data_IF_622662115981
#
_entry.id   IF_622662115981
#
_cell.length_a   1.000
_cell.length_b   1.000
_cell.length_c   1.000
_cell.angle_alpha   90.00
_cell.angle_beta   90.00
_cell.angle_gamma   90.00
#
_symmetry.space_group_name_H-M   'P 1'
#
loop_
_entity.id
_entity.type
_entity.pdbx_description
1 polymer ?
#
# COMPACT_ATOMS: atom_id res chain seq x y z
N UNK A 1 25.13 -25.32 -62.64
CA UNK A 1 24.19 -24.43 -61.53
C UNK A 1 24.82 -24.42 -60.17
N UNK A 2 25.38 -23.67 -59.20
CA UNK A 2 25.52 -23.51 -57.96
C UNK A 2 24.92 -22.74 -57.51
N UNK A 3 23.54 -22.92 -56.01
CA UNK A 3 23.75 -21.85 -55.56
C UNK A 3 23.91 -21.68 -54.58
N UNK A 4 24.09 -19.88 -54.52
CA UNK A 4 24.86 -19.56 -53.04
C UNK A 4 24.09 -19.76 -51.76
N UNK A 5 25.04 -20.26 -51.23
CA UNK A 5 24.04 -20.19 -49.70
C UNK A 5 24.29 -19.18 -48.92
N UNK A 6 23.79 -18.07 -48.53
CA UNK A 6 23.71 -17.10 -47.87
C UNK A 6 23.74 -17.30 -46.23
N UNK A 7 24.81 -17.37 -46.14
CA UNK A 7 25.27 -17.66 -44.43
C UNK A 7 24.29 -15.79 -43.63
N UNK A 8 23.55 -15.85 -43.04
CA UNK A 8 22.80 -15.04 -42.38
C UNK A 8 23.49 -15.13 -41.11
N UNK A 9 24.51 -14.02 -40.73
CA UNK A 9 25.03 -14.05 -39.40
C UNK A 9 24.21 -13.10 -38.80
N UNK A 10 23.51 -13.71 -37.52
CA UNK A 10 22.49 -13.02 -36.32
C UNK A 10 23.77 -12.47 -35.73
N UNK A 11 24.05 -11.23 -35.69
CA UNK A 11 24.19 -9.99 -34.55
C UNK A 11 23.50 -10.43 -33.76
N UNK A 12 23.69 -10.95 -32.72
CA UNK A 12 23.38 -10.38 -31.06
C UNK A 12 23.44 -9.20 -30.73
N UNK A 13 22.49 -8.40 -30.43
CA UNK A 13 22.79 -6.85 -30.04
C UNK A 13 22.27 -7.36 -28.92
N UNK A 14 23.25 -7.70 -27.89
CA UNK A 14 23.06 -7.70 -26.28
C UNK A 14 23.01 -6.07 -25.84
N UNK A 15 22.26 -6.32 -25.78
CA UNK A 15 21.57 -4.41 -25.07
C UNK A 15 21.97 -4.20 -23.63
N UNK A 16 23.22 -3.50 -23.78
CA UNK A 16 24.13 -3.19 -22.32
C UNK A 16 23.28 -2.57 -21.63
N UNK A 17 22.31 -3.31 -20.77
CA UNK A 17 21.19 -2.51 -19.86
C UNK A 17 21.93 -1.74 -18.45
N UNK A 18 21.69 -0.81 -18.91
CA UNK A 18 22.58 0.69 -17.80
C UNK A 18 21.87 0.24 -16.48
N UNK A 19 22.24 -0.57 -15.51
CA UNK A 19 21.59 -0.42 -14.16
C UNK A 19 21.82 0.45 -13.53
N UNK A 20 20.45 0.56 -12.67
CA UNK A 20 20.39 2.53 -11.75
C UNK A 20 21.54 2.24 -11.12
N UNK A 21 22.73 2.97 -10.64
CA UNK A 21 23.59 3.36 -10.05
C UNK A 21 22.73 3.99 -8.41
N UNK A 22 21.90 4.16 -8.45
CA UNK A 22 20.89 4.99 -7.37
C UNK A 22 19.81 5.16 -6.75
N UNK A 23 18.76 4.91 -5.73
CA UNK A 23 17.73 4.90 -5.72
C UNK A 23 17.06 6.61 -6.25
N UNK A 24 16.10 6.51 -7.18
CA UNK A 24 15.14 7.56 -7.17
C UNK A 24 13.68 7.79 -6.84
N UNK A 25 13.04 8.43 -6.25
CA UNK A 25 11.78 8.27 -6.23
C UNK A 25 10.94 9.62 -6.43
N UNK A 26 9.51 8.84 -6.36
CA UNK A 26 8.44 10.43 -6.31
C UNK A 26 7.04 10.08 -4.94
N UNK A 27 6.11 10.76 -5.51
CA UNK A 27 5.18 11.06 -4.47
C UNK A 27 3.59 10.80 -5.22
N UNK A 28 3.11 9.71 -5.63
CA UNK A 28 1.58 10.15 -6.50
C UNK A 28 0.89 10.47 -4.79
N UNK A 29 0.49 11.60 -4.63
CA UNK A 29 -1.03 12.58 -4.16
C UNK A 29 -1.99 12.09 -5.02
N UNK A 30 -3.17 12.27 -3.84
CA UNK A 30 -4.43 12.09 -4.38
C UNK A 30 -5.31 13.35 -3.71
N UNK A 31 -6.49 13.69 -5.08
CA UNK A 31 -7.20 14.83 -4.87
C UNK A 31 -8.74 14.21 -4.01
N UNK A 32 -9.05 14.19 -2.74
CA UNK A 32 -9.96 13.92 -1.98
C UNK A 32 -10.89 14.63 -0.99
N UNK A 33 -11.66 14.47 -0.99
CA UNK A 33 -12.24 15.57 0.38
C UNK A 33 -11.52 15.31 1.34
N UNK A 34 -11.53 16.39 2.65
CA UNK A 34 -11.27 15.77 4.13
C UNK A 34 -11.61 14.88 4.80
N UNK A 35 -10.73 13.62 5.14
CA UNK A 35 -11.58 12.56 5.94
C UNK A 35 -12.01 11.10 4.95
N UNK A 36 -11.69 11.81 3.62
CA UNK A 36 -12.19 10.54 2.58
C UNK A 36 -11.35 10.22 1.93
N UNK A 37 -11.92 8.28 1.54
CA UNK A 37 -11.24 7.58 0.23
C UNK A 37 -12.04 8.27 -1.14
N UNK A 38 -11.48 7.42 -1.85
CA UNK A 38 -12.49 7.79 -3.45
C UNK A 38 -14.18 7.21 -3.08
N UNK A 39 -13.53 5.79 -2.71
CA UNK A 39 -15.22 5.01 -2.32
C UNK A 39 -14.29 4.30 -1.11
N UNK A 40 -15.58 3.58 -0.16
CA UNK A 40 -15.25 2.93 1.15
C UNK A 40 -16.13 1.37 1.14
N UNK A 41 -16.21 0.50 1.37
CA UNK A 41 -16.93 -0.44 1.42
C UNK A 41 -16.34 -1.69 1.30
N UNK A 42 -17.00 -2.93 1.15
CA UNK A 42 -16.51 -4.37 1.50
C UNK A 42 -16.27 -5.14 0.14
N UNK A 43 -15.74 -3.97 -0.87
CA UNK A 43 -15.30 -4.38 -2.19
C UNK A 43 -13.72 -4.58 -2.12
N UNK A 44 -13.25 -5.77 -2.83
CA UNK A 44 -12.16 -6.58 -2.99
C UNK A 44 -11.80 -7.47 -4.38
N UNK A 45 -11.93 -6.63 -5.66
CA UNK A 45 -11.95 -6.95 -6.57
C UNK A 45 -10.51 -8.59 -6.73
N UNK A 46 -9.50 -8.41 -6.01
CA UNK A 46 -8.56 -10.25 -5.76
C UNK A 46 -9.23 -10.66 -5.03
N UNK A 47 -9.58 -10.85 -3.72
CA UNK A 47 -9.70 -11.85 -3.14
C UNK A 47 -11.17 -12.28 -3.33
N UNK A 48 -12.43 -11.29 -4.06
CA UNK A 48 -13.51 -12.09 -3.26
C UNK A 48 -14.30 -11.27 -4.49
N UNK A 49 -13.95 -11.62 -6.06
CA UNK A 49 -14.01 -11.29 -7.45
C UNK A 49 -15.62 -11.41 -6.79
N UNK A 50 -16.72 -10.30 -7.70
CA UNK A 50 -18.11 -10.63 -7.56
C UNK A 50 -19.09 -10.66 -6.81
N UNK A 51 -18.24 -10.53 -5.07
CA UNK A 51 -18.94 -10.50 -4.07
C UNK A 51 -18.85 -9.01 -3.04
N UNK A 52 -19.23 -9.43 -2.00
CA UNK A 52 -18.69 -8.47 -0.79
C UNK A 52 -17.71 -9.30 -0.14
N UNK A 53 -16.69 -8.30 -0.13
CA UNK A 53 -15.16 -8.66 0.66
C UNK A 53 -15.84 -9.31 2.25
N UNK A 54 -15.01 -9.64 2.79
CA UNK A 54 -14.68 -10.38 4.17
C UNK A 54 -15.37 -8.55 5.32
N UNK A 55 -14.43 -7.64 5.23
CA UNK A 55 -14.34 -6.29 5.67
C UNK A 55 -13.95 -5.49 4.43
N UNK A 56 -14.74 -4.30 5.34
CA UNK A 56 -14.31 -2.83 4.37
C UNK A 56 -13.35 -2.41 3.99
N UNK A 57 -13.24 -1.71 3.06
CA UNK A 57 -11.42 -1.23 2.59
C UNK A 57 -11.74 0.46 2.71
N UNK A 58 -11.25 1.07 2.30
CA UNK A 58 -11.04 2.40 1.85
C UNK A 58 -10.03 2.37 0.29
N UNK A 59 -10.55 2.91 -0.71
CA UNK A 59 -10.18 2.76 -1.58
C UNK A 59 -9.94 4.08 -2.55
N UNK A 60 -8.74 4.30 -3.26
CA UNK A 60 -8.18 5.51 -3.85
C UNK A 60 -8.28 5.16 -5.67
N UNK A 61 -8.38 5.59 -6.23
CA UNK A 61 -8.13 5.67 -7.50
C UNK A 61 -9.25 6.30 -8.73
N UNK A 62 -8.64 5.09 -9.88
CA UNK A 62 -9.82 5.80 -11.33
C UNK A 62 -11.38 4.41 -11.00
N UNK A 63 -12.01 5.24 -11.77
CA UNK A 63 -13.75 5.04 -11.08
C UNK A 63 -14.02 3.66 -11.75
N UNK A 64 -13.27 3.01 -13.18
CA UNK A 64 -13.61 1.82 -13.11
C UNK A 64 -13.38 0.86 -12.15
N UNK A 65 -13.06 1.18 -11.31
CA UNK A 65 -13.11 0.08 -9.46
C UNK A 65 -14.47 -0.66 -9.61
N UNK A 66 -14.85 -1.60 -9.32
CA UNK A 66 -15.86 -2.47 -8.74
C UNK A 66 -15.59 -3.72 -8.75
N UNK A 67 -16.46 -4.77 -8.35
CA UNK A 67 -16.48 -5.79 -7.67
C UNK A 67 -15.53 -6.75 -8.74
N UNK A 68 -15.38 -6.54 -9.88
CA UNK A 68 -14.83 -7.50 -10.81
C UNK A 68 -13.91 -6.46 -11.77
N UNK A 69 -12.54 -6.44 -11.75
CA UNK A 69 -11.55 -6.14 -12.56
C UNK A 69 -10.56 -6.73 -13.19
N UNK A 70 -10.52 -6.81 -14.50
CA UNK A 70 -10.04 -8.19 -15.17
C UNK A 70 -9.15 -6.94 -16.39
N UNK A 71 -7.73 -7.33 -16.63
CA UNK A 71 -7.27 -6.75 -17.94
C UNK A 71 -7.34 -5.50 -17.25
N UNK A 72 -6.87 -4.86 -18.45
CA UNK A 72 -6.49 -3.30 -18.62
C UNK A 72 -7.75 -2.48 -18.67
N UNK A 73 -9.19 -2.78 -18.06
CA UNK A 73 -10.30 -1.95 -17.79
C UNK A 73 -10.24 -1.12 -16.90
N UNK A 74 -9.27 -0.82 -16.02
CA UNK A 74 -9.14 0.17 -15.51
C UNK A 74 -8.53 1.56 -15.87
N UNK A 75 -8.00 1.81 -17.25
CA UNK A 75 -7.30 2.42 -18.24
C UNK A 75 -8.70 3.11 -18.77
N UNK A 76 -9.93 2.39 -19.01
CA UNK A 76 -10.92 3.34 -19.68
C UNK A 76 -11.74 3.96 -18.45
N UNK A 77 -11.13 4.49 -17.05
CA UNK A 77 -11.93 5.10 -16.06
C UNK A 77 -12.12 5.73 -16.24
N UNK A 78 -13.29 6.96 -16.33
CA UNK A 78 -14.02 8.30 -16.45
C UNK A 78 -13.24 9.48 -16.04
N UNK A 79 -12.64 8.72 -14.75
CA UNK A 79 -12.26 9.59 -13.69
C UNK A 79 -11.32 8.99 -12.71
N UNK A 80 -9.66 9.54 -12.64
CA UNK A 80 -9.50 9.16 -10.97
C UNK A 80 -9.03 10.35 -10.16
N UNK A 81 -8.85 10.18 -8.75
CA UNK A 81 -8.81 10.93 -8.14
C UNK A 81 -7.05 11.48 -7.55
N UNK A 82 -6.47 10.48 -8.35
CA UNK A 82 -5.25 10.68 -8.77
C UNK A 82 -4.67 11.79 -8.59
N UNK A 83 -3.28 12.64 -8.82
CA UNK A 83 -3.09 13.67 -9.52
C UNK A 83 -2.93 13.55 -10.52
N UNK A 84 -2.08 12.09 -10.82
CA UNK A 84 -1.97 12.45 -11.92
C UNK A 84 -2.61 11.72 -13.39
N UNK A 85 -3.50 12.28 -14.29
CA UNK A 85 -4.62 11.85 -14.97
C UNK A 85 -4.50 10.53 -15.58
N UNK A 86 -2.89 9.99 -16.35
CA UNK A 86 -2.74 8.85 -16.63
C UNK A 86 -2.22 7.80 -15.87
N UNK A 87 -2.55 8.19 -14.44
CA UNK A 87 -2.53 7.19 -13.43
C UNK A 87 -4.34 6.74 -13.14
N UNK A 88 -5.26 5.38 -13.68
CA UNK A 88 -6.27 4.76 -13.12
C UNK A 88 -6.24 3.83 -12.38
N UNK A 89 -4.99 3.81 -11.59
CA UNK A 89 -4.73 2.51 -10.76
C UNK A 89 -5.51 2.44 -10.14
N UNK A 90 -6.01 1.13 -8.91
CA UNK A 90 -6.63 1.50 -7.62
C UNK A 90 -6.01 0.89 -6.45
N UNK A 91 -6.06 1.96 -5.36
CA UNK A 91 -4.78 1.55 -4.36
C UNK A 91 -6.19 1.36 -2.86
N UNK A 92 -6.32 -0.02 -2.18
CA UNK A 92 -6.77 0.01 -0.86
C UNK A 92 -6.37 -0.71 0.10
N UNK A 93 -6.63 -0.54 1.13
CA UNK A 93 -6.58 -0.69 2.94
C UNK A 93 -7.48 -1.39 3.22
N UNK A 94 -7.37 -1.95 4.56
CA UNK A 94 -8.80 -2.29 5.63
C UNK A 94 -9.16 -0.85 5.93
N UNK A 95 -10.37 -0.31 6.06
CA UNK A 95 -10.63 0.77 6.83
C UNK A 95 -10.73 0.51 8.73
N UNK A 96 -9.92 1.47 9.67
CA UNK A 96 -9.86 1.84 10.65
C UNK A 96 -11.30 1.85 11.35
N UNK A 97 -11.07 1.44 12.34
CA UNK A 97 -11.93 1.89 13.78
C UNK A 97 -11.73 2.37 14.99
N UNK A 98 -12.16 3.15 15.49
CA UNK A 98 -12.05 3.27 17.36
C UNK A 98 -13.12 3.28 17.38
N UNK A 99 -13.10 2.20 18.43
CA UNK A 99 -13.70 1.11 19.99
C UNK A 99 -14.37 1.86 21.15
N UNK A 100 -15.43 2.33 21.29
CA UNK A 100 -15.37 3.24 22.30
C UNK A 100 -15.32 2.55 23.78
N UNK A 101 -14.37 2.78 24.56
CA UNK A 101 -13.90 2.12 25.59
C UNK A 101 -15.31 2.03 26.75
N UNK A 102 -16.27 2.87 26.82
CA UNK A 102 -17.43 2.93 28.04
C UNK A 102 -18.87 1.97 27.38
N UNK A 103 -18.63 2.02 26.08
CA UNK A 103 -20.02 0.68 25.80
C UNK A 103 -19.59 -0.14 24.09
N UNK A 104 -18.29 -0.11 23.77
CA UNK A 104 -17.90 -0.64 23.14
C UNK A 104 -18.56 -0.73 21.85
N UNK A 105 -19.26 0.53 21.38
CA UNK A 105 -19.58 0.76 19.96
C UNK A 105 -18.46 1.31 18.76
N UNK A 106 -18.59 1.20 17.56
CA UNK A 106 -17.49 1.39 16.96
C UNK A 106 -17.78 3.09 16.21
N UNK A 107 -16.74 3.89 15.82
CA UNK A 107 -16.62 4.78 15.34
C UNK A 107 -16.03 4.81 14.27
N UNK A 108 -15.53 4.65 12.32
CA UNK A 108 -14.91 4.65 11.26
C UNK A 108 -13.45 5.95 11.79
N UNK A 109 -12.66 6.03 11.76
CA UNK A 109 -11.67 6.94 12.27
C UNK A 109 -11.22 7.60 10.53
N UNK A 110 -11.63 8.56 10.42
CA UNK A 110 -11.23 9.37 9.25
C UNK A 110 -10.12 9.09 8.51
N UNK A 111 -9.62 8.81 7.45
CA UNK A 111 -8.66 9.13 6.66
C UNK A 111 -8.16 10.73 6.72
N UNK A 112 -6.94 10.65 7.04
CA UNK A 112 -6.22 12.01 7.46
C UNK A 112 -5.65 12.42 5.69
N UNK A 113 -4.52 11.72 5.48
CA UNK A 113 -4.59 11.23 3.77
C UNK A 113 -3.69 10.30 3.69
N UNK A 114 -3.40 9.63 2.35
CA UNK A 114 -2.43 8.17 1.58
C UNK A 114 -1.73 9.34 0.73
N UNK A 115 -0.79 8.53 0.47
CA UNK A 115 -0.19 9.31 -0.71
C UNK A 115 0.44 7.73 -1.14
N UNK A 116 0.90 7.55 -2.70
CA UNK A 116 2.08 6.06 -2.61
C UNK A 116 2.87 6.37 -3.45
N UNK A 117 4.15 6.25 -2.82
CA UNK A 117 5.79 6.39 -2.90
C UNK A 117 5.82 5.19 -4.22
N UNK A 118 6.43 5.75 -5.09
CA UNK A 118 7.03 4.97 -6.17
C UNK A 118 8.50 5.66 -5.79
N UNK A 119 9.30 4.53 -5.48
CA UNK A 119 10.57 3.54 -5.21
C UNK A 119 11.16 2.97 -6.68
N UNK A 120 12.21 3.92 -7.14
CA UNK A 120 13.06 3.39 -8.33
C UNK A 120 14.32 3.17 -7.87
N UNK A 121 14.35 1.67 -7.51
CA UNK A 121 15.76 1.45 -6.69
C UNK A 121 17.05 1.56 -7.25
N UNK A 122 18.32 1.24 -6.66
CA UNK A 122 19.35 0.67 -7.16
C UNK A 122 18.96 -0.48 -7.49
N UNK A 123 19.28 -0.90 -9.21
CA UNK A 123 19.35 -2.66 -9.56
C UNK A 123 20.45 -2.59 -11.14
N UNK A 124 20.47 -3.39 -10.91
CA UNK A 124 21.02 -3.84 -12.32
C UNK A 124 20.39 -4.27 -13.14
N UNK A 125 18.74 -4.34 -12.60
CA UNK A 125 17.61 -4.32 -13.86
C UNK A 125 16.99 -3.43 -14.33
N UNK A 126 16.70 -3.37 -15.52
CA UNK A 126 15.49 -2.13 -15.56
C UNK A 126 14.64 -2.27 -15.30
N UNK A 127 14.46 -0.81 -14.61
CA UNK A 127 12.83 -1.07 -14.35
C UNK A 127 11.54 -0.14 -15.09
N UNK A 128 11.04 -1.53 -14.69
CA UNK A 128 9.78 -1.04 -16.28
C UNK A 128 8.20 -0.68 -15.55
N UNK A 129 7.60 0.12 -16.18
CA UNK A 129 6.55 0.85 -15.81
C UNK A 129 5.37 -0.83 -15.89
N UNK A 130 4.67 -0.96 -14.50
CA UNK A 130 3.73 -2.06 -14.43
C UNK A 130 2.44 -2.40 -15.83
N UNK A 131 2.92 -3.44 -16.01
CA UNK A 131 1.80 -3.97 -16.89
C UNK A 131 0.38 -3.37 -16.29
N UNK A 132 -0.77 -2.99 -17.22
CA UNK A 132 -1.80 -2.88 -16.86
C UNK A 132 -2.54 -4.00 -16.43
N UNK A 133 -3.48 -3.80 -15.09
CA UNK A 133 -4.42 -5.12 -14.34
C UNK A 133 -3.21 -5.67 -13.76
N UNK A 134 -1.82 -5.39 -13.47
CA UNK A 134 -1.18 -6.02 -13.10
C UNK A 134 -2.01 -6.32 -11.24
N UNK A 135 -2.54 -7.40 -10.86
CA UNK A 135 -2.63 -7.97 -9.06
C UNK A 135 -1.71 -7.68 -8.15
N UNK A 136 -2.02 -7.12 -7.12
CA UNK A 136 -0.90 -7.26 -6.10
C UNK A 136 -1.77 -6.94 -4.67
N UNK A 137 -1.00 -8.05 -3.92
CA UNK A 137 -1.95 -8.43 -2.52
C UNK A 137 -0.48 -8.05 -1.62
N UNK A 138 -0.69 -7.60 -0.38
CA UNK A 138 0.27 -7.62 0.20
C UNK A 138 0.07 -7.70 1.76
N UNK A 139 0.74 -8.33 3.15
CA UNK A 139 0.20 -8.60 4.45
C UNK A 139 -0.62 -9.70 4.26
N UNK A 140 -1.40 -9.88 5.59
CA UNK A 140 -2.64 -11.36 5.94
C UNK A 140 -3.61 -11.11 6.76
N UNK A 141 -4.57 -10.70 6.15
CA UNK A 141 -5.80 -10.26 6.80
C UNK A 141 -6.30 -11.30 7.84
N UNK A 142 -5.66 -12.59 8.00
CA UNK A 142 -6.13 -13.08 9.02
C UNK A 142 -5.35 -13.51 10.20
N UNK A 143 -4.04 -12.66 10.24
CA UNK A 143 -2.92 -12.72 11.05
C UNK A 143 -3.28 -11.83 12.59
N UNK A 144 -2.96 -12.28 13.70
CA UNK A 144 -2.75 -12.01 14.88
C UNK A 144 -1.28 -12.68 15.68
N UNK A 145 -0.85 -13.21 15.17
CA UNK A 145 0.47 -13.35 16.03
C UNK A 145 1.82 -12.47 15.59
N UNK A 146 2.45 -12.35 16.62
CA UNK A 146 3.68 -11.23 16.20
C UNK A 146 4.69 -11.53 14.99
N UNK A 147 4.89 -10.82 14.22
CA UNK A 147 6.10 -10.51 13.54
C UNK A 147 7.50 -11.26 14.11
N UNK A 148 9.05 -11.50 13.84
CA UNK A 148 9.68 -11.75 14.68
C UNK A 148 10.49 -10.63 14.74
N UNK A 149 10.70 -9.46 14.85
CA UNK A 149 10.56 -7.92 15.31
C UNK A 149 9.90 -6.65 14.88
N UNK A 150 9.74 -5.83 15.35
CA UNK A 150 9.25 -4.62 15.33
C UNK A 150 9.21 -3.93 13.74
N UNK A 151 10.24 -4.53 13.23
CA UNK A 151 10.69 -3.62 11.97
C UNK A 151 10.43 -4.43 10.58
N UNK A 152 10.45 -3.44 9.72
CA UNK A 152 10.43 -3.97 8.64
C UNK A 152 11.79 -4.52 7.65
N UNK A 153 10.85 -5.87 7.08
CA UNK A 153 12.01 -6.63 6.81
C UNK A 153 11.49 -7.34 5.29
N UNK A 154 12.14 -6.39 4.09
CA UNK A 154 11.77 -6.82 2.91
C UNK A 154 12.76 -7.42 1.91
N UNK A 155 14.02 -8.07 2.34
CA UNK A 155 14.95 -9.03 1.94
C UNK A 155 14.61 -10.27 1.93
N UNK A 156 14.32 -11.06 1.11
CA UNK A 156 13.74 -12.54 1.50
C UNK A 156 14.92 -13.41 1.70
N UNK A 157 16.23 -12.85 1.86
CA UNK A 157 17.65 -13.60 2.04
C UNK A 157 17.85 -13.41 3.74
N UNK A 158 16.94 -12.62 4.38
CA UNK A 158 17.17 -12.09 5.92
C UNK A 158 16.17 -12.79 6.64
N UNK A 159 15.69 -13.48 6.11
CA UNK A 159 14.01 -14.14 6.66
C UNK A 159 12.89 -14.04 6.26
N UNK A 160 11.85 -14.24 7.33
CA UNK A 160 10.35 -14.01 6.71
C UNK A 160 10.22 -12.16 6.61
N UNK A 161 9.16 -12.20 5.35
CA UNK A 161 8.84 -10.75 4.95
C UNK A 161 8.07 -10.25 5.90
N UNK A 162 8.17 -9.35 6.08
CA UNK A 162 7.65 -8.39 6.86
C UNK A 162 7.46 -6.80 6.01
N UNK A 163 6.30 -6.50 6.06
CA UNK A 163 6.11 -5.82 4.62
C UNK A 163 5.42 -4.47 5.04
N UNK A 164 4.71 -4.52 6.61
CA UNK A 164 3.94 -3.51 7.31
C UNK A 164 4.67 -3.10 8.58
N UNK A 165 4.53 -1.84 8.57
CA UNK A 165 4.51 -1.22 9.77
C UNK A 165 3.53 -0.33 10.10
N UNK A 166 3.49 0.06 11.52
CA UNK A 166 2.87 0.80 12.19
C UNK A 166 3.71 2.45 12.85
N UNK A 167 3.29 3.33 12.29
CA UNK A 167 4.41 4.66 12.82
C UNK A 167 3.52 5.31 13.83
N UNK A 168 4.23 6.21 15.13
CA UNK A 168 3.68 7.09 15.80
C UNK A 168 4.03 7.61 16.15
N UNK A 169 4.34 8.95 15.27
CA UNK A 169 4.82 10.46 15.48
C UNK A 169 3.96 11.03 16.71
N UNK A 170 4.95 11.31 17.93
CA UNK A 170 4.45 11.80 19.00
C UNK A 170 4.92 12.56 19.73
N UNK A 171 5.21 13.53 20.43
CA UNK A 171 5.78 15.03 20.95
C UNK A 171 6.63 14.45 22.23
N UNK A 172 7.77 15.04 22.34
CA UNK A 172 8.65 14.73 23.01
C UNK A 172 9.45 12.74 23.10
N UNK A 173 8.68 12.15 22.23
CA UNK A 173 9.47 11.25 21.43
C UNK A 173 8.98 9.95 22.69
N UNK A 174 8.17 9.96 23.34
CA UNK A 174 7.74 8.50 24.32
C UNK A 174 8.07 7.50 23.98
N UNK A 175 8.15 6.64 24.62
CA UNK A 175 8.40 5.06 23.98
C UNK A 175 6.74 4.29 23.64
N UNK A 176 6.28 4.03 22.58
CA UNK A 176 5.29 3.79 21.93
C UNK A 176 4.78 2.21 22.30
N UNK A 177 5.43 1.95 22.67
CA UNK A 177 5.52 0.23 22.66
C UNK A 177 5.84 -0.14 24.46
N UNK A 178 5.61 -0.88 25.26
CA UNK A 178 5.90 -1.34 26.30
C UNK A 178 7.30 -1.88 26.26
N UNK A 179 8.16 -1.46 26.93
CA UNK A 179 9.91 -2.53 27.29
C UNK A 179 9.24 -3.14 27.31
N UNK A 180 10.05 -4.15 26.35
CA UNK A 180 10.71 -5.79 26.35
C UNK A 180 9.12 -6.34 26.07
N UNK A 181 8.47 -5.59 25.42
CA UNK A 181 7.51 -6.61 24.23
C UNK A 181 7.56 -7.31 23.51
N UNK A 182 7.05 -8.59 23.59
CA UNK A 182 7.56 -9.81 22.89
C UNK A 182 6.38 -9.70 21.57
N UNK A 183 5.26 -8.92 21.81
CA UNK A 183 4.30 -8.59 20.34
C UNK A 183 3.01 -9.31 20.96
N UNK A 184 2.78 -10.19 22.14
CA UNK A 184 1.65 -10.98 22.09
C UNK A 184 0.60 -10.22 23.10
N UNK A 185 0.93 -8.87 23.31
CA UNK A 185 0.01 -8.39 24.75
C UNK A 185 0.06 -6.95 24.07
N UNK A 186 0.78 -6.55 23.26
CA UNK A 186 0.89 -4.57 22.77
C UNK A 186 2.09 -4.91 21.65
N UNK A 187 2.23 -4.21 20.77
CA UNK A 187 2.92 -4.48 19.65
C UNK A 187 4.16 -3.93 19.85
N UNK A 188 5.22 -4.73 18.95
CA UNK A 188 6.47 -4.67 19.04
C UNK A 188 7.17 -3.02 18.13
N UNK A 189 8.50 -1.95 18.92
CA UNK A 189 9.20 -1.64 18.75
C UNK A 189 9.95 -1.87 17.68
N UNK A 190 10.19 -1.17 16.60
CA UNK A 190 11.02 -1.59 15.78
C UNK A 190 12.79 -1.15 16.33
N UNK A 191 13.47 -2.13 16.07
CA UNK A 191 15.18 -1.65 16.95
C UNK A 191 15.76 -0.84 16.41
N UNK A 192 15.55 -0.32 15.12
CA UNK A 192 16.53 0.56 14.51
C UNK A 192 15.73 2.17 14.68
N UNK A 193 14.18 2.07 14.92
CA UNK A 193 12.79 3.08 14.55
C UNK A 193 12.36 3.54 15.90
N UNK A 194 12.36 4.21 16.84
CA UNK A 194 11.37 4.26 17.93
C UNK A 194 10.02 4.91 17.66
N UNK A 195 10.26 5.55 16.11
CA UNK A 195 8.74 5.97 15.91
C UNK A 195 8.19 5.01 15.42
N UNK A 196 8.42 3.89 14.77
CA UNK A 196 8.12 2.50 14.50
C UNK A 196 7.65 1.38 14.82
N UNK A 197 6.83 0.44 14.52
CA UNK A 197 6.77 -0.75 14.77
C UNK A 197 5.76 -1.69 14.32
N UNK A 198 5.71 -3.15 15.14
CA UNK A 198 4.73 -3.53 14.19
C UNK A 198 3.54 -4.06 15.52
N UNK A 199 2.43 -4.26 14.98
CA UNK A 199 1.01 -4.03 15.44
C UNK A 199 1.10 -2.54 16.10
N UNK A 200 -0.29 -2.39 16.75
CA UNK A 200 -0.29 -0.63 17.28
C UNK A 200 0.17 -0.30 18.24
N UNK A 201 0.31 1.12 18.30
CA UNK A 201 1.05 1.69 19.73
C UNK A 201 -0.21 1.77 20.30
N UNK A 202 0.97 1.71 21.51
CA UNK A 202 -0.34 2.38 23.14
C UNK A 202 -0.24 3.58 23.93
N UNK A 203 0.04 4.47 22.76
CA UNK A 203 0.05 5.94 22.85
C UNK A 203 -0.38 6.48 21.35
N UNK A 204 -1.15 8.08 22.37
CA UNK A 204 -1.21 8.46 21.35
C UNK A 204 -0.55 9.54 20.23
N UNK A 205 -0.84 9.28 19.04
CA UNK A 205 0.42 9.63 18.25
C UNK A 205 -0.38 11.14 17.51
N UNK A 206 0.52 12.31 18.80
CA UNK A 206 -0.10 13.58 18.80
C UNK A 206 1.17 14.61 17.92
N UNK A 207 2.37 14.00 17.25
CA UNK A 207 3.18 14.63 16.51
C UNK A 207 2.45 15.70 15.93
N UNK A 208 3.04 16.73 15.36
CA UNK A 208 2.83 17.90 15.16
C UNK A 208 2.44 17.19 13.02
N UNK A 209 1.38 17.62 12.83
CA UNK A 209 -0.05 17.06 11.39
C UNK A 209 0.78 15.49 10.97
N UNK A 210 0.78 14.52 12.36
CA UNK A 210 1.56 13.52 11.70
C UNK A 210 0.47 12.45 13.29
N UNK A 211 -0.40 11.59 12.62
CA UNK A 211 -1.16 10.99 13.32
C UNK A 211 -1.07 9.55 13.38
N UNK A 212 -1.72 8.46 13.62
CA UNK A 212 -0.99 6.97 13.66
C UNK A 212 -1.04 6.84 11.56
N UNK A 213 -0.20 6.28 11.34
CA UNK A 213 0.41 6.17 10.20
C UNK A 213 0.66 4.54 9.89
N UNK A 214 0.09 3.85 8.81
CA UNK A 214 0.18 3.02 8.15
C UNK A 214 1.53 2.20 7.04
N UNK A 215 2.05 2.12 7.54
CA UNK A 215 3.11 1.71 5.91
C UNK A 215 3.03 0.40 5.83
N UNK A 216 2.93 0.20 4.34
CA UNK A 216 2.85 -0.66 3.53
C UNK A 216 3.68 -0.77 2.69
N UNK A 217 4.43 -2.29 2.15
CA UNK A 217 5.44 -1.76 0.59
C UNK A 217 4.62 -3.18 0.67
N UNK A 218 4.60 -2.92 -1.28
CA UNK A 218 4.80 -3.80 -1.90
C UNK A 218 5.67 -4.57 -2.67
N UNK A 219 5.82 -5.69 -3.43
CA UNK A 219 6.85 -6.16 -3.98
C UNK A 219 7.46 -5.84 -4.84
N UNK A 220 8.64 -5.84 -5.68
CA UNK A 220 8.86 -5.11 -6.69
C UNK A 220 9.35 -5.93 -8.17
N UNK A 221 8.98 -7.18 -7.85
CA UNK A 221 9.53 -8.34 -9.23
C UNK A 221 8.62 -9.21 -9.52
N UNK A 222 8.35 -8.85 -10.84
CA UNK A 222 7.02 -9.59 -11.55
C UNK A 222 6.95 -10.38 -12.37
N UNK A 223 6.39 -11.85 -12.09
CA UNK A 223 6.55 -12.67 -13.03
C UNK A 223 5.55 -12.74 -14.29
N UNK A 224 6.30 -12.57 -14.98
CA UNK A 224 5.08 -12.56 -16.53
C UNK A 224 4.83 -13.97 -16.82
N UNK A 225 5.12 -15.18 -16.54
CA UNK A 225 5.32 -16.48 -16.53
C UNK A 225 3.51 -16.82 -15.87
N UNK A 226 3.36 -16.37 -14.92
CA UNK A 226 2.13 -16.98 -14.39
C UNK A 226 0.64 -15.86 -14.68
N UNK A 227 1.37 -14.40 -14.85
CA UNK A 227 0.26 -13.58 -15.53
C UNK A 227 0.23 -12.34 -14.38
N UNK A 228 -0.91 -11.40 -15.36
CA UNK A 228 -1.19 -10.63 -14.07
C UNK A 228 -2.38 -11.12 -13.09
N UNK A 229 -3.20 -12.10 -13.24
CA UNK A 229 -3.93 -12.10 -12.10
C UNK A 229 -3.63 -13.08 -10.95
N UNK A 230 -2.99 -14.16 -11.35
CA UNK A 230 -2.15 -14.66 -10.53
C UNK A 230 -1.15 -14.23 -9.23
N UNK A 231 -2.11 -12.78 -8.51
CA UNK A 231 -1.60 -12.17 -7.65
C UNK A 231 -0.99 -12.80 -6.21
N UNK A 232 -0.83 -14.15 -6.09
CA UNK A 232 0.00 -15.36 -5.12
C UNK A 232 1.07 -15.55 -5.29
N UNK A 233 1.14 -15.58 -6.46
CA UNK A 233 3.10 -15.83 -7.55
C UNK A 233 2.87 -15.12 -8.23
N UNK A 234 2.57 -14.12 -8.53
CA UNK A 234 2.92 -13.15 -10.03
C UNK A 234 3.91 -12.38 -9.15
N UNK A 235 4.08 -11.57 -8.03
CA UNK A 235 4.85 -10.73 -7.36
C UNK A 235 5.86 -11.13 -6.00
N UNK A 236 7.37 -10.51 -5.88
CA UNK A 236 7.96 -10.98 -4.97
C UNK A 236 9.19 -10.47 -5.00
N UNK A 237 8.95 -10.04 -3.33
CA UNK A 237 10.41 -8.83 -2.86
C UNK A 237 11.79 -8.91 -4.06
N UNK A 238 12.51 -8.02 -4.29
CA UNK A 238 14.02 -7.64 -4.80
C UNK A 238 14.56 -8.65 -3.47
N UNK A 239 15.58 -9.42 -4.01
CA UNK A 239 17.03 -9.70 -3.16
C UNK A 239 18.10 -8.66 -2.86
N UNK A 240 18.46 -8.44 -1.74
CA UNK A 240 19.71 -7.05 -1.86
C UNK A 240 21.19 -7.69 -1.96
N UNK A 241 22.08 -6.79 -2.90
CA UNK A 241 23.14 -7.02 -2.51
C UNK A 241 23.89 -5.88 -2.65
N UNK A 242 24.71 -5.92 -1.74
CA UNK A 242 25.00 -4.46 -1.58
C UNK A 242 23.95 -3.11 -1.12
N UNK A 243 24.11 -2.36 -2.24
CA UNK A 243 22.91 -1.49 -2.08
C UNK A 243 21.90 -1.87 -3.08
N UNK A 244 22.05 -2.90 -3.80
CA UNK A 244 21.32 -3.23 -4.95
C UNK A 244 20.36 -3.87 -4.47
N UNK A 245 19.30 -4.08 -5.45
CA UNK A 245 18.35 -4.76 -5.22
C UNK A 245 17.09 -5.45 -6.45
N UNK A 246 17.79 -6.20 -7.06
CA UNK A 246 17.92 -7.02 -8.33
C UNK A 246 16.40 -8.82 -7.79
N UNK A 247 15.68 -8.57 -8.98
CA UNK A 247 14.89 -9.40 -9.48
C UNK A 247 15.79 -10.91 -9.89
N UNK A 248 14.97 -12.19 -9.35
CA UNK A 248 14.98 -13.12 -10.11
C UNK A 248 15.01 -13.07 -11.81
N UNK A 249 16.26 -14.09 -12.19
CA UNK A 249 16.00 -14.07 -13.16
C UNK A 249 14.99 -14.46 -14.15
N UNK A 250 14.52 -13.92 -15.41
CA UNK A 250 13.73 -13.75 -15.94
C UNK A 250 12.25 -13.17 -15.68
N UNK A 251 12.16 -12.34 -14.49
CA UNK A 251 11.18 -11.68 -14.09
C UNK A 251 11.56 -10.21 -14.28
N UNK A 252 10.75 -9.01 -14.14
CA UNK A 252 10.94 -7.79 -14.69
C UNK A 252 10.99 -7.41 -13.16
N UNK A 253 11.56 -5.92 -13.22
CA UNK A 253 11.96 -4.99 -12.40
C UNK A 253 10.79 -3.99 -12.58
N UNK A 254 9.90 -3.90 -11.71
CA UNK A 254 8.59 -2.98 -11.45
C UNK A 254 9.16 -1.69 -10.65
N UNK A 255 8.47 -1.12 -10.65
CA UNK A 255 8.72 0.24 -9.10
C UNK A 255 8.16 -0.77 -8.05
N UNK A 256 8.91 -0.25 -6.97
CA UNK A 256 8.67 -0.67 -5.09
C UNK A 256 7.47 0.54 -5.05
N UNK A 257 6.46 0.46 -4.79
CA UNK A 257 5.44 0.98 -4.10
C UNK A 257 5.29 0.95 -2.48
N UNK A 258 5.10 1.74 -2.20
CA UNK A 258 4.74 1.72 -0.76
C UNK A 258 3.53 3.00 -0.55
N UNK A 259 2.61 2.53 0.43
CA UNK A 259 1.78 2.73 0.57
C UNK A 259 1.77 3.48 1.97
N UNK A 260 1.74 5.16 2.37
CA UNK A 260 1.67 5.72 3.07
C UNK A 260 0.54 6.43 3.47
N UNK A 261 -0.17 5.66 4.72
CA UNK A 261 -1.61 6.40 5.38
C UNK A 261 -1.88 6.84 6.47
N UNK A 262 -2.14 7.47 6.59
CA UNK A 262 -2.35 8.33 7.83
C UNK A 262 -3.81 8.73 8.42
N UNK A 263 -4.36 8.20 9.29
CA UNK A 263 -5.68 8.41 9.84
C UNK A 263 -5.88 9.26 11.09
N UNK A 264 -7.00 9.90 10.94
CA UNK A 264 -7.04 10.93 12.15
C UNK A 264 -7.20 10.42 13.22
N UNK A 265 -6.14 9.86 14.11
CA UNK A 265 -6.60 9.39 15.52
C UNK A 265 -6.48 10.51 16.49
N UNK A 266 -6.14 11.53 16.27
CA UNK A 266 -6.01 12.40 17.42
C UNK A 266 -7.60 13.10 17.64
N UNK A 267 -8.44 12.69 16.22
CA UNK A 267 -9.96 13.09 16.79
C UNK A 267 -10.97 12.29 17.95
N UNK A 268 -9.79 11.26 18.76
CA UNK A 268 -10.43 10.16 19.76
C UNK A 268 -9.64 10.46 21.04
N UNK A 269 -8.70 11.49 20.80
CA UNK A 269 -7.36 11.39 22.07
C UNK A 269 -8.18 11.74 23.26
N UNK A 270 -9.12 12.63 23.35
CA UNK A 270 -10.23 12.73 24.25
C UNK A 270 -10.78 11.37 25.19
N UNK A 271 -11.15 10.89 24.20
CA UNK A 271 -12.00 9.72 24.60
C UNK A 271 -11.50 8.11 24.38
N UNK A 272 -10.07 8.38 24.43
CA UNK A 272 -9.38 7.42 24.81
C UNK A 272 -8.82 7.51 26.21
N UNK A 273 -9.22 6.02 27.04
CA UNK A 273 -8.41 5.43 28.01
C UNK A 273 -7.17 5.02 28.24
N UNK A 274 -5.96 6.21 28.22
CA UNK A 274 -4.78 5.89 28.15
C UNK A 274 -4.59 5.29 29.92
N UNK A 275 -4.13 4.02 29.51
CA UNK A 275 -3.36 3.20 30.39
C UNK A 275 -1.48 2.31 30.17
N UNK A 276 -1.67 2.72 29.42
CA UNK A 276 -0.34 2.88 28.68
C UNK A 276 -0.04 1.27 28.00
N UNK A 277 -0.91 0.26 27.88
CA UNK A 277 -0.97 -0.57 27.59
C UNK A 277 -1.98 -0.93 26.48
N UNK A 278 -3.34 -0.83 26.28
CA UNK A 278 -4.20 -0.73 25.15
C UNK A 278 -4.49 0.46 24.84
N UNK A 279 -4.68 0.13 22.75
CA UNK A 279 -5.15 1.12 22.13
C UNK A 279 -6.54 0.86 21.95
N UNK A 280 -7.70 2.00 21.06
CA UNK A 280 -8.55 1.55 21.32
C UNK A 280 -9.17 1.72 19.44
N UNK A 281 -8.25 1.02 18.52
CA UNK A 281 -8.30 1.09 17.38
C UNK A 281 -8.76 -0.20 17.08
N UNK A 282 -9.11 -0.43 15.87
CA UNK A 282 -9.50 -1.94 15.24
C UNK A 282 -10.26 -1.99 13.85
N UNK A 283 -8.83 -2.61 13.10
CA UNK A 283 -8.71 -3.15 11.61
C UNK A 283 -10.45 -3.40 11.28
N UNK A 284 -10.82 -3.37 10.21
CA UNK A 284 -12.69 -3.46 10.04
C UNK A 284 -12.45 -4.75 9.76
N UNK A 285 -11.59 -5.73 9.77
CA UNK A 285 -11.47 -7.55 10.08
C UNK A 285 -11.94 -7.85 11.11
N UNK A 286 -11.97 -6.53 12.50
CA UNK A 286 -11.77 -7.06 13.97
C UNK A 286 -10.17 -7.09 14.82
N UNK A 287 -9.34 -7.20 14.26
CA UNK A 287 -8.02 -7.26 14.97
C UNK A 287 -7.65 -5.54 15.18
N UNK A 288 -7.25 -5.77 16.96
CA UNK A 288 -7.21 -4.96 17.84
C UNK A 288 -5.38 -5.27 17.90
N UNK A 289 -4.58 -5.92 16.89
CA UNK A 289 -3.22 -5.76 17.22
C UNK A 289 -2.46 -4.75 15.98
N UNK A 290 -3.12 -5.00 15.13
CA UNK A 290 -2.75 -3.72 14.10
C UNK A 290 -1.77 -5.10 13.04
N UNK A 291 -1.95 -6.17 13.44
CA UNK A 291 -0.54 -7.38 12.40
C UNK A 291 -1.63 -7.91 11.26
N UNK A 292 -2.78 -7.94 11.12
CA UNK A 292 -3.87 -8.11 10.03
C UNK A 292 -3.48 -6.50 8.97
N UNK A 293 -2.71 -5.76 8.92
CA UNK A 293 -2.86 -4.74 8.14
C UNK A 293 -2.01 -5.32 6.76
N UNK A 294 -3.03 -4.74 5.80
CA UNK A 294 -2.31 -5.12 4.13
C UNK A 294 -2.97 -4.36 3.45
N UNK A 295 -2.40 -4.46 2.36
CA UNK A 295 -2.63 -3.23 0.77
C UNK A 295 -2.47 -4.09 -0.39
N UNK A 296 -3.68 -3.98 -0.75
CA UNK A 296 -3.84 -4.16 -2.23
C UNK A 296 -3.92 -3.06 -3.69
N UNK A 297 -3.29 -3.76 -4.63
CA UNK A 297 -3.26 -3.01 -6.31
C UNK A 297 -3.86 -3.54 -7.08
N UNK A 298 -4.34 -2.66 -8.06
CA UNK A 298 -4.76 -2.90 -9.44
C UNK A 298 -3.88 -2.15 -10.35
N UNK A 299 -2.64 -2.29 -11.13
CA UNK A 299 -2.53 -1.55 -11.96
C UNK A 299 -3.41 -0.67 -13.31
N UNK A 300 -3.23 0.66 -13.25
CA UNK A 300 -4.14 0.93 -14.31
C UNK A 300 -3.48 2.28 -14.69
N UNK A 301 -2.29 1.98 -14.86
CA UNK A 301 -1.37 2.94 -15.04
C UNK A 301 -0.96 3.21 -16.58
N UNK A 302 -1.44 4.18 -17.17
CA UNK A 302 -0.82 4.50 -18.70
C UNK A 302 0.78 4.02 -18.62
N UNK A 303 1.13 2.87 -19.99
CA UNK A 303 2.76 2.33 -19.68
C UNK A 303 3.65 3.39 -19.90
N UNK A 304 3.40 4.30 -21.18
CA UNK A 304 4.26 5.34 -21.31
C UNK A 304 4.55 6.34 -20.52
N UNK A 305 3.78 6.99 -19.76
CA UNK A 305 3.28 7.95 -18.91
C UNK A 305 4.30 7.43 -17.93
N UNK A 306 3.99 5.79 -17.16
CA UNK A 306 5.17 5.49 -16.15
C UNK A 306 6.56 5.39 -16.46
N UNK A 307 6.37 5.32 -17.78
CA UNK A 307 7.49 4.53 -18.15
C UNK A 307 8.71 6.14 -18.27
N UNK A 308 7.94 6.50 -18.85
CA UNK A 308 8.58 8.17 -18.88
C UNK A 308 8.59 8.52 -16.95
N UNK A 309 8.01 8.48 -16.17
CA UNK A 309 8.78 8.73 -15.12
C UNK A 309 9.39 7.92 -13.99
N UNK A 310 9.59 6.72 -14.59
CA UNK A 310 10.55 5.95 -14.05
C UNK A 310 11.53 6.70 -14.92
N UNK A 311 12.14 6.73 -15.64
CA UNK A 311 13.47 7.20 -16.07
C UNK A 311 13.92 9.12 -15.84
N UNK A 312 13.01 9.35 -15.75
CA UNK A 312 13.38 10.89 -15.66
C UNK A 312 13.02 11.75 -14.43
N UNK A 313 12.19 10.90 -13.26
CA UNK A 313 11.71 11.27 -12.07
C UNK A 313 12.46 11.49 -10.95
N UNK A 314 12.79 11.94 -10.31
CA UNK A 314 13.29 12.16 -8.37
C UNK A 314 13.29 13.55 -7.77
N UNK A 315 11.26 13.88 -7.54
CA UNK A 315 11.22 14.96 -6.89
C UNK A 315 10.90 14.68 -5.59
N UNK A 316 11.41 13.16 -5.37
CA UNK A 316 11.36 12.68 -3.79
C UNK A 316 9.78 13.13 -3.25
N UNK A 317 9.68 13.72 -1.93
CA UNK A 317 8.59 14.85 -1.00
C UNK A 317 7.93 15.34 -1.84
N UNK A 318 8.40 16.51 -2.71
CA UNK A 318 7.90 17.06 -3.22
C UNK A 318 6.73 16.92 -4.56
N UNK A 319 6.80 15.82 -4.79
CA UNK A 319 5.59 15.21 -5.46
C UNK A 319 5.52 14.62 -6.88
N UNK A 320 4.64 13.73 -7.56
CA UNK A 320 4.92 13.74 -8.89
C UNK A 320 4.09 14.11 -9.82
N UNK A 321 3.28 14.89 -9.35
CA UNK A 321 2.87 16.27 -10.06
C UNK A 321 3.93 16.75 -10.26
N UNK A 322 5.10 17.30 -10.26
CA UNK A 322 6.01 18.02 -10.62
C UNK A 322 7.01 17.17 -11.68
N UNK A 323 6.96 15.99 -10.99
CA UNK A 323 8.00 15.25 -12.70
C UNK A 323 8.23 15.88 -13.69
N UNK A 324 9.22 16.06 -14.33
CA UNK A 324 9.74 16.76 -15.90
C UNK A 324 8.08 15.92 -16.98
N UNK A 325 7.79 16.58 -18.33
CA UNK A 325 7.00 16.08 -18.90
C UNK A 325 5.62 15.05 -18.70
N UNK A 326 5.18 14.69 -17.75
CA UNK A 326 4.24 14.26 -17.15
C UNK A 326 2.94 14.23 -18.74
N UNK A 327 3.18 13.07 -19.14
CA UNK A 327 2.44 12.66 -20.43
C UNK A 327 1.05 12.94 -19.71
N UNK A 328 0.02 13.37 -20.75
CA UNK A 328 -0.96 13.37 -20.17
C UNK A 328 -1.83 14.48 -18.82
N UNK A 329 -0.67 14.48 -18.57
CA UNK A 329 -0.74 16.08 -17.63
C UNK A 329 -1.09 15.72 -15.89
N UNK A 330 -1.40 16.13 -15.23
CA UNK A 330 -2.00 16.27 -13.93
C UNK A 330 -4.07 16.76 -13.66
N UNK A 331 -4.17 16.20 -12.65
CA UNK A 331 -5.29 16.22 -12.40
C UNK A 331 -5.51 16.97 -10.77
N UNK A 332 -6.02 18.19 -10.96
CA UNK A 332 -5.83 18.83 -10.13
C UNK A 332 -7.23 19.02 -9.06
N UNK A 333 -8.76 18.73 -9.66
CA UNK A 333 -9.12 19.25 -9.35
C UNK A 333 -10.57 18.16 -9.25
N UNK A 334 -10.44 16.85 -9.82
CA UNK A 334 -11.11 15.65 -9.86
C UNK A 334 -10.91 14.67 -8.30
N UNK A 335 -12.00 14.63 -7.43
CA UNK A 335 -11.93 13.96 -6.28
C UNK A 335 -12.21 12.65 -6.83
N UNK A 336 -12.88 12.18 -8.02
CA UNK A 336 -13.62 11.31 -8.81
C UNK A 336 -14.38 9.83 -7.27
N UNK A 337 -15.49 10.77 -7.29
CA UNK A 337 -16.30 9.61 -6.08
C UNK A 337 -16.77 8.61 -7.01
N UNK A 338 -16.57 6.88 -6.18
CA UNK A 338 -17.45 5.92 -6.71
C UNK A 338 -18.42 5.26 -5.89
N UNK A 339 -19.22 5.48 -6.28
CA UNK A 339 -20.71 4.67 -5.41
C UNK A 339 -19.81 2.82 -5.00
N UNK A 340 -19.91 2.90 -4.21
CA UNK A 340 -19.56 1.60 -2.91
C UNK A 340 -21.47 0.37 -3.55
N UNK A 341 -20.64 -0.43 -4.45
CA UNK A 341 -21.54 -1.52 -4.17
C UNK A 341 -22.14 -2.64 -2.57
N UNK A 342 -21.32 -2.44 -1.91
CA UNK A 342 -21.22 -2.85 -0.57
C UNK A 342 -21.27 -1.29 0.71
N UNK A 343 -21.21 -0.13 0.53
CA UNK A 343 -21.41 0.38 1.41
C UNK A 343 -21.54 0.15 3.23
N UNK A 344 -20.34 0.75 3.62
CA UNK A 344 -20.57 0.73 5.16
C UNK A 344 -22.02 1.01 6.09
N UNK A 345 -22.26 0.88 6.40
CA UNK A 345 -23.70 1.31 7.56
C UNK A 345 -23.38 3.08 7.76
N UNK A 346 -24.37 3.66 7.21
CA UNK A 346 -23.75 5.36 7.44
C UNK A 346 -24.39 5.84 8.65
N UNK A 347 -24.37 4.97 9.98
CA UNK A 347 -24.32 5.23 11.26
C UNK A 347 -23.74 6.03 11.52
N UNK A 348 -23.24 7.05 12.59
CA UNK A 348 -22.06 7.68 13.12
C UNK A 348 -20.97 6.21 13.62
N UNK A 349 -22.36 5.96 14.79
CA UNK A 349 -21.83 4.69 15.57
C UNK A 349 -22.41 3.13 15.38
N UNK A 350 -21.60 2.43 14.98
CA UNK A 350 -21.69 0.73 15.07
C UNK A 350 -21.68 0.13 16.36
N UNK A 351 -23.14 -0.79 16.60
CA UNK A 351 -22.59 -1.93 17.64
C UNK A 351 -21.94 -2.75 17.16
N UNK A 352 -21.76 -3.37 15.93
CA UNK A 352 -21.40 -4.08 15.29
C UNK A 352 -20.00 -3.72 14.45
N UNK A 353 -18.77 -4.15 13.73
CA UNK A 353 -18.08 -3.93 12.42
C UNK A 353 -18.90 -4.56 10.72
N UNK A 354 -18.81 -3.66 9.98
CA UNK A 354 -19.40 -3.92 8.84
C UNK A 354 -18.72 -5.26 8.43
N UNK A 355 -19.68 -5.80 7.91
CA UNK A 355 -19.31 -7.63 7.76
C UNK A 355 -19.95 -8.59 9.19
N UNK A 356 -20.33 -8.41 9.94
CA UNK A 356 -20.95 -9.10 11.60
C UNK A 356 -19.29 -8.95 11.57
N UNK A 357 -18.10 -8.62 11.68
CA UNK A 357 -16.48 -9.33 11.99
C UNK A 357 -16.33 -9.04 13.51
N UNK A 358 -15.90 -10.22 14.24
CA UNK A 358 -16.00 -10.61 15.28
C UNK A 358 -14.39 -9.90 15.95
N UNK A 359 -14.17 -9.30 16.73
CA UNK A 359 -13.43 -8.33 17.59
C UNK A 359 -12.42 -9.44 18.06
N UNK A 360 -10.90 -9.41 17.41
CA UNK A 360 -10.14 -10.43 18.22
C UNK A 360 -8.56 -9.66 18.36
N UNK A 361 -7.97 -9.88 19.07
CA UNK A 361 -6.67 -9.64 18.75
C UNK A 361 -6.41 -9.08 20.62
N UNK A 362 -5.31 -8.31 20.52
CA UNK A 362 -5.31 -7.69 22.22
C UNK A 362 -6.45 -7.66 22.87
N UNK A 363 -6.41 -8.15 24.58
CA UNK A 363 -7.93 -7.62 25.14
C UNK A 363 -7.37 -6.41 25.89
#
# INVERSE_FOLDING_TARGET
MKVPSVNLLFTLVTVAYAGKNSRTFTVLRFNNDAGKFSTEGRMDPIISPGAASSHSHGIMGGSNFGLIVQGDHLLDSNCTNALIKNDKSNYWIPDLWFRSPTNGTFRKVPLFYMNIYYFFEESDDDIKAFPPGLKMVIGDPTKRDPPATGGLQLDPTKGKIQPVQWVCPAQGNPDRYPPGSDGTHAGLQDPNDKGAGAGFPVINCDGYASPLRQDIHLPSCYNPSVGIEDYKNNMAFPTVSGSKQNCPAGWVHVPHVFFEVYWDTPHFANDWQRDGQHQPFVLANGDRTGYSSHGDMISGWDVDTLQAIIDSCDTGTSGMDNCPDIIGGVNRNDICRINPDFPDPASEWLTVLPGNNPVTGWE
#
